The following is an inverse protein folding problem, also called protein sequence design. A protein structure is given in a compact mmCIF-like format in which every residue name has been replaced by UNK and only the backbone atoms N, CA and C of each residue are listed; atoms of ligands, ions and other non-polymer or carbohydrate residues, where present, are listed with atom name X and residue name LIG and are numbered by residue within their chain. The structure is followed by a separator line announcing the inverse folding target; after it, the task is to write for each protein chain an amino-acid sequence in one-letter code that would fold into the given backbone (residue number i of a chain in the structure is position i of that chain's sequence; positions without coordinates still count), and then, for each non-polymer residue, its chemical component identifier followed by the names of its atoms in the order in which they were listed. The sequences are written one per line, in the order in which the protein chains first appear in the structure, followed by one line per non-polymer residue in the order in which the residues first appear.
data_IF_592302179658
#
_entry.id   IF_592302179658
#
_cell.length_a   1.000
_cell.length_b   1.000
_cell.length_c   1.000
_cell.angle_alpha   90.00
_cell.angle_beta   90.00
_cell.angle_gamma   90.00
#
_symmetry.space_group_name_H-M   'P 1'
#
loop_
_entity.id
_entity.type
_entity.pdbx_description
1 polymer ?
#
# COMPACT_ATOMS: atom_id res chain seq x y z
N UNK A 1 -22.31 8.23 18.23
CA UNK A 1 -20.86 7.35 18.45
C UNK A 1 -20.98 6.29 17.44
N UNK A 2 -21.58 5.28 18.23
CA UNK A 2 -21.43 3.54 17.76
C UNK A 2 -21.24 3.63 16.19
N UNK A 3 -22.59 3.99 15.86
CA UNK A 3 -23.28 3.70 14.91
C UNK A 3 -22.06 4.87 13.35
N UNK A 4 -21.35 5.36 13.92
CA UNK A 4 -19.56 6.01 12.82
C UNK A 4 -18.79 5.02 13.16
N UNK A 5 -18.43 4.41 14.24
CA UNK A 5 -17.26 4.04 14.42
C UNK A 5 -17.41 2.73 13.75
N UNK A 6 -18.30 2.09 13.68
CA UNK A 6 -18.91 0.71 12.90
C UNK A 6 -18.72 1.14 11.66
N UNK A 7 -19.28 2.35 10.72
CA UNK A 7 -18.76 2.59 9.67
C UNK A 7 -17.67 2.73 9.24
N UNK A 8 -17.07 3.57 9.85
CA UNK A 8 -15.10 3.70 9.72
C UNK A 8 -14.16 2.70 9.80
N UNK A 9 -14.44 1.11 10.45
CA UNK A 9 -14.34 0.35 10.22
C UNK A 9 -14.60 -0.65 9.24
N UNK A 10 -15.86 -0.72 8.65
CA UNK A 10 -15.77 -1.24 7.16
C UNK A 10 -15.62 -0.41 6.28
N UNK A 11 -15.44 0.86 6.10
CA UNK A 11 -14.84 1.95 5.26
C UNK A 11 -13.55 1.72 5.36
N UNK A 12 -12.58 1.08 6.30
CA UNK A 12 -11.17 1.24 6.66
C UNK A 12 -10.85 -0.59 5.88
N UNK A 13 -11.67 -1.66 6.20
CA UNK A 13 -11.79 -2.66 5.66
C UNK A 13 -11.91 -2.87 3.91
N UNK A 14 -12.95 -2.11 3.42
CA UNK A 14 -12.75 -1.70 2.05
C UNK A 14 -12.29 -1.22 1.27
N UNK A 15 -11.55 0.04 1.85
CA UNK A 15 -10.33 0.36 1.31
C UNK A 15 -8.84 -0.10 1.37
N UNK A 16 -8.41 -0.73 2.04
CA UNK A 16 -7.83 -2.05 2.53
C UNK A 16 -7.58 -2.96 1.77
N UNK A 17 -8.96 -3.51 1.58
CA UNK A 17 -8.67 -4.68 0.63
C UNK A 17 -8.86 -4.03 -0.82
N UNK A 18 -9.65 -2.86 -1.24
CA UNK A 18 -9.30 -2.76 -2.21
C UNK A 18 -7.83 -2.02 -2.94
N UNK A 19 -7.19 -1.73 -1.88
CA UNK A 19 -5.67 -1.45 -2.42
C UNK A 19 -4.46 -2.56 -2.23
N UNK A 20 -5.50 -3.48 -2.05
CA UNK A 20 -4.36 -4.99 -1.54
C UNK A 20 -4.68 -5.77 -2.38
N UNK A 21 -5.30 -5.25 -3.55
CA UNK A 21 -5.57 -6.45 -4.69
C UNK A 21 -4.57 -6.87 -5.10
N UNK A 22 -3.46 -5.96 -5.60
CA UNK A 22 -2.27 -5.52 -6.17
C UNK A 22 -1.20 -6.26 -5.91
N UNK A 23 -0.96 -6.23 -4.85
CA UNK A 23 -0.47 -7.02 -3.94
C UNK A 23 -0.37 -8.26 -3.50
N UNK A 24 -1.49 -9.05 -3.76
CA UNK A 24 -1.88 -10.60 -3.35
C UNK A 24 -1.27 -10.89 -4.58
N UNK A 25 -1.31 -9.95 -5.88
CA UNK A 25 -1.21 -10.95 -7.12
C UNK A 25 0.46 -11.07 -7.25
N UNK A 26 1.63 -9.50 -6.70
CA UNK A 26 2.75 -9.72 -6.26
C UNK A 26 3.14 -10.76 -5.24
N UNK A 27 2.59 -10.89 -3.97
CA UNK A 27 3.14 -11.85 -3.29
C UNK A 27 2.92 -13.61 -3.51
N UNK A 28 1.57 -13.81 -4.49
CA UNK A 28 1.56 -14.80 -5.40
C UNK A 28 2.26 -15.24 -6.23
N UNK A 29 3.34 -14.28 -6.92
CA UNK A 29 4.45 -15.04 -7.65
C UNK A 29 5.79 -15.22 -6.69
N UNK A 30 5.92 -14.63 -6.04
CA UNK A 30 6.89 -14.40 -4.79
C UNK A 30 6.80 -16.08 -3.77
N UNK A 31 5.61 -16.31 -3.85
CA UNK A 31 5.46 -17.63 -3.18
C UNK A 31 5.13 -18.79 -4.53
N UNK A 32 5.04 -18.29 -5.33
CA UNK A 32 5.19 -19.43 -6.49
C UNK A 32 6.83 -20.00 -6.61
N UNK A 33 7.40 -19.11 -6.44
CA UNK A 33 8.97 -19.48 -6.40
C UNK A 33 9.82 -19.67 -5.79
N UNK A 34 9.29 -19.26 -4.65
CA UNK A 34 10.10 -19.57 -3.19
C UNK A 34 9.07 -20.04 -2.47
N UNK A 35 9.50 -22.00 -2.16
CA UNK A 35 9.04 -22.38 -1.55
C UNK A 35 9.66 -23.00 0.19
N UNK A 36 10.68 -22.06 0.30
CA UNK A 36 11.46 -22.77 1.43
C UNK A 36 10.60 -22.12 2.70
N UNK A 37 10.53 -22.44 4.19
CA UNK A 37 9.66 -21.99 5.20
C UNK A 37 10.58 -21.08 5.59
N UNK A 38 12.25 -20.56 5.40
CA UNK A 38 12.56 -19.08 5.61
C UNK A 38 11.83 -17.95 4.31
N UNK A 39 11.91 -18.27 3.03
CA UNK A 39 11.38 -17.56 2.16
C UNK A 39 10.39 -16.92 2.40
N UNK A 40 9.20 -17.89 3.10
CA UNK A 40 7.69 -17.64 3.26
C UNK A 40 7.89 -16.93 4.24
N UNK A 41 8.35 -16.96 5.46
CA UNK A 41 8.49 -15.74 6.44
C UNK A 41 9.31 -14.45 5.90
N UNK A 42 10.27 -14.37 4.79
CA UNK A 42 10.72 -13.58 4.48
C UNK A 42 9.59 -12.36 3.67
N UNK A 43 9.05 -13.28 3.31
CA UNK A 43 8.08 -12.43 1.96
C UNK A 43 6.91 -11.83 3.40
N UNK A 44 6.35 -12.44 3.53
CA UNK A 44 5.53 -12.12 4.87
C UNK A 44 5.72 -10.68 5.76
N UNK A 45 7.52 -10.85 6.31
CA UNK A 45 8.19 -9.65 6.96
C UNK A 45 8.57 -8.18 5.70
N UNK A 46 8.31 -8.65 4.56
CA UNK A 46 8.58 -7.76 3.84
C UNK A 46 7.47 -7.21 3.17
N UNK A 47 6.66 -8.30 2.85
CA UNK A 47 5.15 -7.29 2.45
C UNK A 47 4.49 -5.91 3.88
N UNK A 48 4.83 -6.81 5.02
CA UNK A 48 4.17 -6.35 6.31
C UNK A 48 5.20 -5.12 6.44
N UNK A 49 6.59 -4.83 6.14
CA UNK A 49 7.16 -3.45 6.54
C UNK A 49 6.87 -2.84 4.90
N UNK A 50 6.90 -3.09 3.79
CA UNK A 50 6.00 -2.58 2.88
C UNK A 50 4.64 -1.78 2.87
N UNK A 51 3.86 -2.09 3.30
CA UNK A 51 2.61 -1.75 4.17
C UNK A 51 2.13 -0.69 4.98
N UNK A 52 3.48 -1.26 6.13
CA UNK A 52 3.08 0.07 7.10
C UNK A 52 3.99 1.13 6.85
N UNK A 53 5.32 1.19 5.71
CA UNK A 53 5.82 2.29 5.53
C UNK A 53 4.77 3.07 4.25
N UNK A 54 3.88 2.14 3.55
CA UNK A 54 2.96 3.40 2.83
C UNK A 54 1.94 3.69 3.39
N UNK A 55 1.71 3.27 4.99
CA UNK A 55 0.56 3.68 6.07
C UNK A 55 1.08 4.83 6.66
N UNK A 56 2.10 4.96 6.93
CA UNK A 56 3.10 5.71 7.83
C UNK A 56 3.09 7.05 6.48
N UNK A 57 3.77 6.69 5.54
CA UNK A 57 4.14 7.93 4.45
C UNK A 57 2.57 8.34 3.97
N UNK A 58 1.72 8.06 3.81
CA UNK A 58 0.37 7.99 3.79
C UNK A 58 -0.37 9.47 5.25
N UNK A 59 0.28 8.65 6.24
CA UNK A 59 -0.30 9.50 7.11
C UNK A 59 0.91 11.10 7.18
N UNK A 60 2.17 10.98 6.80
CA UNK A 60 2.27 12.46 7.06
C UNK A 60 2.28 13.22 5.88
N UNK A 61 1.78 12.78 4.62
CA UNK A 61 1.27 13.16 3.89
C UNK A 61 -0.35 14.14 4.20
N UNK A 62 -0.71 13.02 4.87
CA UNK A 62 -2.36 13.46 5.89
C UNK A 62 -2.25 14.67 6.68
N UNK A 63 -1.12 14.36 7.04
CA UNK A 63 -0.93 15.18 8.20
C UNK A 63 -0.68 16.85 7.58
N UNK A 64 0.77 17.09 6.77
CA UNK A 64 1.22 17.80 5.38
C UNK A 64 -0.25 18.76 5.21
N UNK A 65 -0.75 18.05 4.08
CA UNK A 65 -2.14 18.34 3.79
C UNK A 65 -3.17 19.11 4.49
N UNK A 66 -3.35 18.22 5.68
CA UNK A 66 -4.38 19.09 6.58
C UNK A 66 -4.12 20.59 6.66
N UNK A 67 -3.19 21.06 7.30
CA UNK A 67 -2.58 22.51 6.87
C UNK A 67 -3.38 23.55 5.56
N UNK A 68 -3.71 22.90 4.60
CA UNK A 68 -3.79 23.18 3.71
C UNK A 68 -5.33 23.59 3.41
N UNK A 69 -5.44 24.92 3.51
CA UNK A 69 -6.70 25.61 3.59
C UNK A 69 -8.04 24.91 2.42
N UNK A 70 -7.27 24.57 0.99
CA UNK A 70 -8.27 23.57 0.24
C UNK A 70 -8.07 22.42 0.03
N UNK A 71 -9.16 21.89 0.70
CA UNK A 71 -9.57 20.49 0.11
C UNK A 71 -9.47 19.96 -1.13
N UNK A 72 -10.20 20.82 -1.59
CA UNK A 72 -9.91 20.00 -3.25
C UNK A 72 -8.76 19.62 -3.60
N UNK A 73 -7.59 20.09 -3.53
CA UNK A 73 -6.53 19.55 -3.49
C UNK A 73 -6.46 18.47 -3.39
N UNK A 74 -7.16 17.60 -2.56
CA UNK A 74 -6.83 15.84 -2.21
C UNK A 74 -7.52 15.20 -3.43
N UNK A 75 -8.44 15.41 -3.91
CA UNK A 75 -8.83 15.32 -5.22
C UNK A 75 -7.63 14.96 -6.70
N UNK A 76 -6.86 16.13 -6.30
CA UNK A 76 -6.28 15.74 -7.40
C UNK A 76 -4.43 14.51 -7.21
N UNK A 77 -5.25 13.68 -6.15
CA UNK A 77 -4.29 13.04 -6.26
C UNK A 77 -4.50 11.66 -6.70
N UNK A 78 -5.35 11.41 -6.80
CA UNK A 78 -6.24 10.60 -8.02
C UNK A 78 -5.57 10.41 -9.44
N UNK A 79 -5.19 11.73 -9.77
CA UNK A 79 -4.57 11.85 -10.93
C UNK A 79 -2.63 11.23 -11.07
N UNK A 80 -2.31 10.83 -9.65
CA UNK A 80 -0.75 10.33 -9.86
C UNK A 80 -1.19 8.89 -10.38
N UNK A 81 -1.99 7.49 -9.49
CA UNK A 81 -2.82 6.70 -10.35
C UNK A 81 -2.95 6.53 -11.93
N UNK A 82 -3.97 7.85 -12.10
CA UNK A 82 -4.14 7.79 -13.53
C UNK A 82 -3.19 8.02 -14.49
N UNK A 83 -2.10 8.72 -14.38
CA UNK A 83 -0.85 9.28 -14.81
C UNK A 83 0.02 8.19 -15.08
N UNK A 84 0.45 7.26 -13.78
CA UNK A 84 0.64 5.80 -14.02
C UNK A 84 0.53 4.69 -14.74
N UNK A 85 -0.99 4.74 -14.88
CA UNK A 85 -1.58 3.89 -15.57
C UNK A 85 -1.28 3.91 -16.98
N UNK A 86 -1.68 5.27 -17.53
CA UNK A 86 -1.21 5.89 -18.70
C UNK A 86 0.04 5.59 -19.43
N UNK A 87 1.01 6.21 -18.47
CA UNK A 87 2.48 6.08 -18.87
C UNK A 87 2.24 4.39 -19.10
N UNK A 88 2.33 3.89 -18.35
CA UNK A 88 2.50 2.30 -18.30
C UNK A 88 1.93 1.76 -19.81
N UNK A 89 0.45 1.95 -20.66
CA UNK A 89 0.07 2.01 -21.70
C UNK A 89 0.52 2.41 -22.38
N UNK A 90 1.11 3.60 -22.82
CA UNK A 90 1.89 4.16 -23.76
C UNK A 90 3.06 3.78 -24.32
N UNK A 91 3.96 3.70 -22.85
CA UNK A 91 5.31 3.72 -23.14
C UNK A 91 6.22 1.66 -22.88
N UNK A 92 4.86 1.93 -22.28
CA UNK A 92 5.25 -0.03 -21.48
C UNK A 92 5.90 0.14 -20.32
N UNK A 93 6.22 -0.93 -19.36
CA UNK A 93 6.62 -1.01 -18.20
C UNK A 93 8.16 -2.00 -18.05
N UNK A 94 9.50 -1.37 -18.87
CA UNK A 94 10.58 -2.37 -18.67
C UNK A 94 11.44 -2.22 -17.74
N UNK A 95 11.25 -1.02 -16.56
CA UNK A 95 11.53 -1.03 -15.66
C UNK A 95 11.40 -1.88 -14.34
N UNK A 96 10.02 -1.93 -14.11
CA UNK A 96 9.06 -2.72 -13.01
C UNK A 96 9.49 -4.12 -13.15
N UNK A 97 9.52 -4.60 -14.49
CA UNK A 97 9.27 -5.98 -14.76
C UNK A 97 10.88 -6.41 -14.94
N UNK A 98 11.83 -5.79 -15.22
CA UNK A 98 13.54 -5.63 -14.61
C UNK A 98 13.57 -5.90 -13.40
N UNK A 99 13.06 -5.07 -12.54
CA UNK A 99 13.39 -5.19 -10.93
C UNK A 99 12.63 -6.29 -10.21
N UNK A 100 11.21 -6.95 -10.55
CA UNK A 100 10.85 -8.19 -10.13
C UNK A 100 11.15 -9.75 -10.88
N UNK A 101 12.02 -9.45 -11.99
CA UNK A 101 12.82 -10.48 -12.52
C UNK A 101 14.13 -10.86 -11.97
N UNK A 102 14.71 -9.55 -11.95
CA UNK A 102 16.42 -9.99 -11.36
C UNK A 102 15.89 -10.07 -9.60
N UNK A 103 15.22 -9.27 -8.47
CA UNK A 103 14.62 -9.75 -7.45
C UNK A 103 14.55 -11.35 -7.18
N UNK A 104 13.62 -11.41 -7.98
CA UNK A 104 12.98 -13.04 -7.88
C UNK A 104 14.14 -14.09 -8.00
N UNK A 105 15.45 -13.89 -8.86
CA UNK A 105 16.40 -14.62 -9.53
C UNK A 105 18.17 -14.41 -8.48
N UNK A 106 17.72 -13.60 -7.80
CA UNK A 106 19.07 -13.22 -7.17
C UNK A 106 18.70 -13.88 -5.68
N UNK A 107 19.76 -15.26 -5.12
CA UNK A 107 19.48 -15.56 -4.01
C UNK A 107 20.35 -15.32 -3.10
N UNK A 108 20.74 -14.01 -3.15
CA UNK A 108 22.05 -13.27 -1.90
C UNK A 108 21.50 -11.44 -2.03
N UNK A 109 20.27 -11.67 -2.62
CA UNK A 109 19.63 -9.85 -1.44
C UNK A 109 18.55 -10.27 -0.27
N UNK A 110 18.36 -9.47 0.65
CA UNK A 110 18.01 -9.65 1.78
C UNK A 110 16.50 -9.48 1.21
N UNK A 111 16.04 -10.49 1.17
CA UNK A 111 14.48 -11.20 0.57
C UNK A 111 13.43 -10.00 1.05
N UNK A 112 13.45 -9.79 2.82
CA UNK A 112 12.20 -8.95 3.20
C UNK A 112 12.19 -7.57 2.45
N UNK A 113 13.27 -6.66 2.56
CA UNK A 113 13.75 -5.57 2.23
C UNK A 113 13.66 -5.37 0.42
N UNK A 114 13.76 -6.41 -0.76
CA UNK A 114 13.01 -6.52 -2.06
C UNK A 114 11.73 -6.43 -1.55
N UNK A 115 10.59 -7.55 -0.78
CA UNK A 115 9.46 -7.57 -1.20
C UNK A 115 8.72 -6.22 -0.95
N UNK A 116 9.62 -5.86 0.42
CA UNK A 116 8.72 -4.33 0.83
C UNK A 116 9.14 -3.26 -0.32
N UNK A 117 9.90 -3.26 -1.01
CA UNK A 117 10.59 -2.49 -1.92
C UNK A 117 9.76 -2.27 -3.13
N UNK A 118 9.04 -3.24 -3.38
CA UNK A 118 8.63 -3.94 -4.70
C UNK A 118 6.86 -3.43 -4.33
N UNK A 119 6.96 -3.86 -3.14
CA UNK A 119 5.21 -3.79 -2.36
C UNK A 119 4.84 -1.82 -2.63
N UNK A 120 6.01 -0.78 -1.92
CA UNK A 120 6.11 0.49 -1.97
C UNK A 120 6.01 0.76 -3.47
N UNK A 121 6.87 0.06 -4.02
CA UNK A 121 6.89 1.18 -5.58
C UNK A 121 5.72 1.05 -6.55
N UNK A 122 5.07 -0.58 -6.15
CA UNK A 122 4.18 -1.08 -7.02
C UNK A 122 2.26 -0.18 -6.75
N UNK A 123 2.61 -0.64 -5.72
CA UNK A 123 1.54 -0.24 -4.72
C UNK A 123 1.32 1.53 -4.17
N UNK A 124 1.96 1.94 -4.42
CA UNK A 124 2.59 3.30 -3.86
C UNK A 124 1.08 4.65 -4.76
N UNK A 125 0.87 4.64 -5.27
CA UNK A 125 0.03 5.44 -5.64
C UNK A 125 -1.26 5.02 -5.46
N UNK A 126 -1.77 3.83 -5.82
CA UNK A 126 -3.15 4.02 -5.03
C UNK A 126 -3.27 3.83 -3.64
N UNK A 127 -2.12 3.33 -2.97
CA UNK A 127 -2.41 3.91 -1.21
C UNK A 127 -2.34 5.27 -1.06
N UNK A 128 -1.19 5.59 -1.52
CA UNK A 128 -1.37 6.98 -1.49
C UNK A 128 -2.08 8.31 -1.61
N UNK A 129 -3.04 7.49 -2.81
CA UNK A 129 -4.14 8.04 -3.58
C UNK A 129 -5.33 7.97 -2.66
N UNK A 130 -5.46 7.00 -2.15
CA UNK A 130 -6.82 6.48 -1.02
C UNK A 130 -6.50 6.79 0.59
N UNK A 131 -5.74 6.25 0.65
CA UNK A 131 -5.35 6.34 2.15
C UNK A 131 -5.62 7.62 2.86
N UNK A 132 -4.51 8.80 2.00
CA UNK A 132 -4.34 10.73 2.45
C UNK A 132 -5.31 11.23 2.46
N UNK A 133 -6.26 10.77 1.66
CA UNK A 133 -8.09 12.10 1.34
C UNK A 133 -8.62 11.01 2.97
N UNK A 134 -8.53 9.86 2.75
CA UNK A 134 -9.22 9.34 4.28
C UNK A 134 -8.69 9.95 5.00
N UNK A 135 -7.62 9.83 5.62
CA UNK A 135 -6.80 10.17 6.99
C UNK A 135 -7.49 11.60 6.81
N UNK A 136 -7.41 12.62 6.18
CA UNK A 136 -7.69 14.09 6.50
C UNK A 136 -9.28 14.40 6.97
N UNK A 137 -10.59 13.64 6.52
CA UNK A 137 -11.52 13.40 6.94
C UNK A 137 -11.66 13.04 8.18
N UNK A 138 -10.82 12.46 9.38
CA UNK A 138 -11.36 11.55 10.28
C UNK A 138 -10.47 12.17 11.63
N UNK A 139 -11.39 12.44 12.44
CA UNK A 139 -10.99 12.82 13.95
C UNK A 139 -10.05 11.79 14.29
N UNK A 140 -8.58 12.13 15.39
CA UNK A 140 -8.02 11.77 15.97
C UNK A 140 -8.16 10.36 16.30
N UNK A 141 -9.51 9.92 16.93
CA UNK A 141 -10.02 8.73 17.66
C UNK A 141 -10.31 7.73 16.27
N UNK A 142 -11.10 8.36 15.49
CA UNK A 142 -11.37 7.38 14.09
C UNK A 142 -10.45 7.51 13.17
N UNK A 143 -9.33 8.10 13.23
CA UNK A 143 -7.98 7.70 12.80
C UNK A 143 -7.25 6.66 12.91
N UNK A 144 -7.02 6.18 14.80
CA UNK A 144 -6.65 5.17 15.49
C UNK A 144 -7.37 4.33 14.98
N UNK A 145 -8.83 4.04 15.23
CA UNK A 145 -9.33 2.62 14.72
C UNK A 145 -9.35 2.45 13.03
N UNK A 146 -9.14 3.31 12.20
CA UNK A 146 -8.71 3.46 10.88
C UNK A 146 -7.28 2.69 10.67
N UNK A 147 -6.23 3.01 11.48
CA UNK A 147 -4.95 2.23 11.70
C UNK A 147 -4.92 1.27 11.76
N UNK A 148 -5.48 1.04 13.25
CA UNK A 148 -5.78 -0.24 13.55
C UNK A 148 -6.34 -1.40 12.71
N UNK A 149 -7.48 -1.13 12.44
CA UNK A 149 -8.18 -2.13 11.05
C UNK A 149 -6.97 -2.10 9.83
N UNK A 150 -6.21 -1.09 9.56
CA UNK A 150 -4.73 -1.42 8.39
C UNK A 150 -4.07 -2.39 9.07
N UNK A 151 -3.92 -2.21 10.36
CA UNK A 151 -3.03 -3.20 10.60
C UNK A 151 -3.33 -4.67 10.69
N UNK A 152 -4.71 -5.06 11.01
CA UNK A 152 -5.47 -6.13 11.41
C UNK A 152 -5.48 -6.64 9.90
N UNK A 153 -5.81 -6.00 9.17
CA UNK A 153 -6.04 -6.39 7.68
C UNK A 153 -4.53 -6.65 6.88
N UNK A 154 -3.36 -6.05 7.16
CA UNK A 154 -1.96 -6.18 6.99
C UNK A 154 -1.51 -7.73 7.09
N UNK A 155 -2.11 -7.69 8.85
CA UNK A 155 -1.69 -9.50 9.53
C UNK A 155 -2.60 -10.12 8.97
N UNK A 156 -3.33 -10.03 8.10
CA UNK A 156 -4.04 -11.07 7.26
C UNK A 156 -4.59 -11.41 6.22
N UNK A 157 -3.50 -10.33 5.72
CA UNK A 157 -3.11 -10.49 3.87
C UNK A 157 -1.90 -11.54 3.93
#
# INVERSE_FOLDING_TARGET
MRCFMIQNVVTSIILYSGTAVDLLIILMLFFAKRKSRKDIINIYLGQFLGSVSLILLSLLFAFVLDYIPSKEILGLLGLIPIFLGLKVLLLGDSDGESIAKEGLSKDNQNLIFLVAMITFASCGADNIGVFVPYFTTLNLANLIVALLTFLVMIYLL
#
